data_IF_481319001423
#
_entry.id   IF_481319001423
#
_cell.length_a   1.000
_cell.length_b   1.000
_cell.length_c   1.000
_cell.angle_alpha   90.00
_cell.angle_beta   90.00
_cell.angle_gamma   90.00
#
_symmetry.space_group_name_H-M   'P 1'
#
loop_
_entity.id
_entity.type
_entity.pdbx_description
1 polymer ?
#
# COMPACT_ATOMS: atom_id res chain seq x y z
N UNK A 1 -8.41 10.99 -24.22
CA UNK A 1 -7.97 10.31 -22.93
C UNK A 1 -8.86 10.37 -21.80
N UNK A 2 -9.99 11.15 -21.81
CA UNK A 2 -11.09 11.41 -21.02
C UNK A 2 -11.86 10.38 -20.66
N UNK A 3 -12.42 9.77 -22.11
CA UNK A 3 -13.23 8.38 -22.19
C UNK A 3 -12.61 7.03 -21.36
N UNK A 4 -11.91 6.90 -21.42
CA UNK A 4 -10.90 5.76 -21.27
C UNK A 4 -11.05 5.14 -20.19
N UNK A 5 -10.78 6.50 -19.34
CA UNK A 5 -10.72 6.42 -17.85
C UNK A 5 -12.43 5.75 -17.02
N UNK A 6 -13.39 6.47 -17.68
CA UNK A 6 -14.55 6.15 -16.92
C UNK A 6 -15.27 4.54 -17.48
N UNK A 7 -14.51 4.13 -17.74
CA UNK A 7 -14.76 2.52 -18.30
C UNK A 7 -14.02 1.47 -17.49
N UNK A 8 -12.59 2.07 -16.67
CA UNK A 8 -12.09 0.98 -15.99
C UNK A 8 -12.33 1.55 -14.54
N UNK A 9 -13.27 2.21 -14.33
CA UNK A 9 -14.00 2.52 -12.66
C UNK A 9 -14.53 1.14 -12.25
N UNK A 10 -14.55 0.98 -10.90
CA UNK A 10 -15.37 -0.12 -10.32
C UNK A 10 -17.29 -0.34 -10.61
N UNK A 11 -17.57 -0.91 -11.01
CA UNK A 11 -18.72 -0.97 -11.11
C UNK A 11 -19.62 -0.90 -9.93
N UNK A 12 -20.84 -0.73 -9.41
CA UNK A 12 -21.68 -0.84 -8.39
C UNK A 12 -21.49 -2.41 -7.91
N UNK A 13 -21.11 -3.25 -8.87
CA UNK A 13 -21.38 -4.80 -8.57
C UNK A 13 -20.05 -4.67 -7.79
N UNK A 14 -18.61 -4.53 -8.70
CA UNK A 14 -17.26 -4.66 -7.58
C UNK A 14 -17.31 -3.53 -6.15
N UNK A 15 -18.29 -2.14 -6.20
CA UNK A 15 -17.96 -1.77 -5.09
C UNK A 15 -18.65 -2.66 -4.05
N UNK A 16 -19.89 -3.02 -4.22
CA UNK A 16 -20.51 -4.12 -3.24
C UNK A 16 -19.80 -5.22 -2.77
N UNK A 17 -18.89 -5.88 -4.10
CA UNK A 17 -17.85 -6.87 -3.80
C UNK A 17 -16.81 -6.23 -2.63
N UNK A 18 -16.49 -5.22 -2.96
CA UNK A 18 -15.13 -4.12 -2.18
C UNK A 18 -16.02 -4.45 -0.57
N UNK A 19 -17.01 -3.94 -0.49
CA UNK A 19 -17.38 -3.44 0.75
C UNK A 19 -18.01 -5.25 1.63
N UNK A 20 -18.63 -6.11 1.09
CA UNK A 20 -18.36 -7.04 1.37
C UNK A 20 -16.99 -8.11 2.36
N UNK A 21 -16.24 -7.97 1.42
CA UNK A 21 -15.05 -8.86 1.36
C UNK A 21 -13.90 -7.78 1.58
N UNK A 22 -14.16 -6.57 1.86
CA UNK A 22 -12.82 -5.92 2.26
C UNK A 22 -11.35 -5.81 0.29
N UNK A 23 -11.62 -6.23 0.08
CA UNK A 23 -10.71 -6.45 -1.10
C UNK A 23 -11.22 -6.23 -2.77
N UNK A 24 -10.70 -5.84 -3.53
CA UNK A 24 -11.53 -5.95 -5.06
C UNK A 24 -9.90 -6.00 -5.67
N UNK A 25 -10.28 -6.97 -7.07
CA UNK A 25 -8.72 -7.17 -7.60
C UNK A 25 -9.86 -6.46 -8.97
N UNK A 26 -8.55 -5.70 -9.76
CA UNK A 26 -9.49 -4.74 -10.91
C UNK A 26 -8.92 -5.82 -12.26
N UNK A 27 -9.71 -5.17 -13.42
CA UNK A 27 -9.16 -5.38 -14.68
C UNK A 27 -7.66 -4.86 -14.85
N UNK A 28 -6.96 -5.18 -16.30
CA UNK A 28 -5.57 -4.45 -16.27
C UNK A 28 -5.98 -3.05 -16.37
N UNK A 29 -5.50 -2.84 -15.58
CA UNK A 29 -5.31 -0.54 -14.82
C UNK A 29 -4.23 -0.09 -15.54
N UNK A 30 -3.25 -0.23 -15.56
CA UNK A 30 -2.05 -0.01 -16.02
C UNK A 30 -1.09 -0.39 -17.46
N UNK A 31 -0.84 0.71 -17.92
CA UNK A 31 0.05 -0.32 -19.53
C UNK A 31 1.63 -0.81 -18.91
N UNK A 32 2.15 -1.38 -20.06
CA UNK A 32 3.48 -1.70 -19.84
C UNK A 32 4.25 -0.68 -19.97
N UNK A 33 4.45 0.38 -20.56
CA UNK A 33 5.16 1.83 -20.59
C UNK A 33 5.24 2.53 -19.42
N UNK A 34 4.14 2.35 -18.22
CA UNK A 34 4.13 2.98 -16.93
C UNK A 34 4.73 2.30 -16.04
N UNK A 35 4.85 0.65 -16.11
CA UNK A 35 5.12 -0.65 -15.26
C UNK A 35 6.75 -0.84 -15.30
N UNK A 36 6.87 -0.46 -16.53
CA UNK A 36 8.58 -0.48 -17.13
C UNK A 36 9.06 0.86 -16.66
N UNK A 37 8.26 1.93 -16.36
CA UNK A 37 8.98 3.05 -15.92
C UNK A 37 9.24 2.98 -14.53
N UNK A 38 8.03 1.99 -13.51
CA UNK A 38 8.40 1.74 -12.75
C UNK A 38 9.58 1.19 -12.13
N UNK A 39 9.56 -0.13 -12.72
CA UNK A 39 10.81 -0.53 -12.80
C UNK A 39 12.21 -0.17 -12.81
N UNK A 40 12.49 0.76 -13.61
CA UNK A 40 13.87 1.59 -13.79
C UNK A 40 13.62 2.17 -12.61
N UNK A 41 12.49 3.13 -12.17
CA UNK A 41 12.26 3.81 -10.92
C UNK A 41 12.83 3.30 -9.87
N UNK A 42 12.64 1.60 -9.53
CA UNK A 42 13.04 1.17 -8.61
C UNK A 42 14.50 1.00 -8.61
N UNK A 43 15.05 0.24 -9.77
CA UNK A 43 16.26 0.35 -9.49
C UNK A 43 17.30 1.57 -9.52
N UNK A 44 16.89 2.79 -9.83
CA UNK A 44 17.19 3.74 -9.38
C UNK A 44 17.34 4.14 -8.28
N UNK A 45 16.04 4.09 -7.55
CA UNK A 45 15.98 4.10 -5.87
C UNK A 45 16.84 2.98 -5.21
N UNK A 46 17.03 2.22 -5.45
CA UNK A 46 17.97 1.31 -4.57
C UNK A 46 19.20 1.00 -5.42
N UNK A 47 20.05 2.10 -6.31
CA UNK A 47 20.95 2.97 -6.42
C UNK A 47 21.42 4.17 -5.57
N UNK A 48 20.36 4.53 -5.00
CA UNK A 48 20.79 5.71 -4.56
C UNK A 48 20.18 6.86 -5.34
N UNK A 49 19.84 6.64 -6.80
CA UNK A 49 19.87 7.63 -8.00
C UNK A 49 18.49 8.19 -7.64
N UNK A 50 18.35 8.92 -7.05
CA UNK A 50 17.17 9.99 -7.04
C UNK A 50 17.19 10.94 -7.23
N UNK A 51 15.75 11.47 -7.99
CA UNK A 51 15.77 13.27 -8.35
C UNK A 51 15.27 13.81 -7.60
N UNK A 52 15.32 13.90 -6.12
CA UNK A 52 14.50 14.82 -4.94
C UNK A 52 15.12 14.03 -3.71
N UNK A 53 15.38 14.90 -3.03
CA UNK A 53 15.70 14.75 -1.48
C UNK A 53 14.36 15.43 -0.35
N UNK A 54 13.82 15.15 0.71
CA UNK A 54 13.24 15.46 1.01
C UNK A 54 13.31 16.06 2.32
N UNK A 55 13.34 17.49 2.14
CA UNK A 55 14.13 17.79 3.31
C UNK A 55 13.56 18.09 5.04
N UNK A 56 12.46 16.99 5.03
CA UNK A 56 12.58 16.89 6.60
C UNK A 56 12.18 15.03 6.63
N UNK A 57 13.54 14.83 6.04
CA UNK A 57 13.31 13.25 6.09
C UNK A 57 14.00 12.77 7.39
N UNK A 58 13.17 11.84 8.13
CA UNK A 58 12.96 11.15 9.42
C UNK A 58 14.43 10.19 9.35
N UNK A 59 15.39 10.95 10.12
CA UNK A 59 16.45 9.54 10.16
C UNK A 59 15.94 8.25 10.78
N UNK A 60 15.94 7.00 9.30
CA UNK A 60 15.56 6.11 9.46
C UNK A 60 14.17 5.66 9.14
N UNK A 61 13.61 6.81 8.54
CA UNK A 61 12.45 6.60 8.29
C UNK A 61 11.74 5.72 7.00
N UNK A 62 12.89 5.56 6.00
CA UNK A 62 12.74 5.18 4.89
C UNK A 62 13.76 3.98 4.62
N UNK A 63 13.49 3.07 5.43
CA UNK A 63 14.25 1.88 5.41
C UNK A 63 15.50 2.00 4.45
N UNK A 64 16.53 1.87 5.08
CA UNK A 64 17.94 2.25 4.47
C UNK A 64 18.47 0.87 3.63
N UNK A 65 17.84 0.19 3.10
CA UNK A 65 18.29 -0.94 2.38
C UNK A 65 19.99 -0.15 1.68
N UNK A 66 21.06 -0.76 1.88
CA UNK A 66 22.23 -0.87 1.20
C UNK A 66 22.35 -2.14 0.36
N UNK A 67 23.59 -1.98 -0.38
CA UNK A 67 24.17 -3.36 -0.86
C UNK A 67 24.51 -4.30 0.15
N UNK A 68 25.05 -3.52 0.96
CA UNK A 68 25.90 -4.77 2.33
C UNK A 68 24.82 -5.34 3.06
N UNK A 69 23.42 -5.09 2.74
CA UNK A 69 22.20 -5.85 3.28
C UNK A 69 22.18 -6.93 2.86
N UNK A 70 22.86 -7.22 1.51
CA UNK A 70 22.38 -7.93 0.78
C UNK A 70 21.14 -8.32 -0.38
N UNK A 71 20.53 -9.71 -0.29
CA UNK A 71 19.28 -9.66 -1.22
C UNK A 71 18.21 -10.29 -0.18
N UNK A 72 17.65 -9.22 0.50
CA UNK A 72 16.89 -9.39 1.55
C UNK A 72 15.37 -8.92 0.98
N UNK A 73 14.41 -8.78 2.01
CA UNK A 73 13.30 -8.27 1.72
C UNK A 73 13.07 -6.51 2.20
N UNK A 74 13.02 -5.72 0.61
CA UNK A 74 13.36 -4.62 1.29
C UNK A 74 11.71 -3.58 1.18
N UNK A 75 11.60 -2.66 1.89
CA UNK A 75 10.53 -2.05 2.42
C UNK A 75 11.05 -0.22 2.35
N UNK A 76 10.41 0.36 1.43
CA UNK A 76 11.33 1.87 1.37
C UNK A 76 9.99 2.42 1.44
N UNK A 77 9.97 3.13 1.80
CA UNK A 77 8.93 4.43 2.41
C UNK A 77 8.56 5.62 1.57
N UNK A 78 8.11 6.33 0.93
CA UNK A 78 8.15 7.04 0.17
C UNK A 78 8.92 7.25 -1.24
N UNK A 79 8.87 6.84 -1.57
CA UNK A 79 9.94 5.61 -3.12
C UNK A 79 9.17 7.16 -4.00
N UNK A 80 7.68 7.38 -4.27
CA UNK A 80 7.66 8.19 -5.30
C UNK A 80 7.72 10.09 -5.33
N UNK A 81 7.81 10.03 -4.05
CA UNK A 81 8.37 11.46 -3.39
C UNK A 81 9.75 11.55 -4.25
N UNK A 82 10.71 10.61 -4.42
CA UNK A 82 12.37 11.01 -4.13
C UNK A 82 12.32 10.92 -5.91
N UNK A 83 11.73 9.64 -6.57
CA UNK A 83 12.03 9.17 -8.30
C UNK A 83 10.80 9.28 -9.26
N UNK A 84 10.82 10.23 -10.14
CA UNK A 84 9.77 10.62 -10.90
C UNK A 84 9.42 9.28 -11.79
N UNK A 85 9.60 8.39 -12.03
CA UNK A 85 8.84 6.93 -12.51
C UNK A 85 7.91 6.41 -11.39
N UNK A 86 7.99 6.60 -10.46
CA UNK A 86 7.26 5.84 -8.87
C UNK A 86 6.38 6.90 -8.76
N UNK A 87 6.70 8.23 -8.85
CA UNK A 87 5.64 9.02 -9.21
C UNK A 87 4.58 9.16 -10.04
N UNK A 88 5.16 9.36 -11.48
CA UNK A 88 4.29 8.81 -12.41
C UNK A 88 3.32 7.80 -12.38
N UNK A 89 3.52 6.72 -11.66
CA UNK A 89 2.87 5.01 -11.39
C UNK A 89 1.87 5.83 -10.29
N UNK A 90 2.33 6.65 -9.37
CA UNK A 90 1.27 6.86 -8.16
C UNK A 90 0.24 7.93 -8.71
N UNK A 91 0.80 9.10 -9.82
CA UNK A 91 -0.40 9.52 -10.09
C UNK A 91 -1.04 9.23 -11.38
N UNK A 92 -1.02 8.39 -11.51
CA UNK A 92 -2.14 7.49 -12.67
C UNK A 92 -3.90 8.03 -11.65
N UNK A 93 -4.20 8.53 -12.36
CA UNK A 93 -5.69 8.74 -12.24
C UNK A 93 -6.78 7.64 -12.06
N UNK A 94 -6.58 6.93 -12.98
CA UNK A 94 -7.24 5.67 -12.85
C UNK A 94 -6.96 4.99 -11.33
N UNK A 95 -6.13 4.71 -10.82
CA UNK A 95 -5.83 4.22 -9.52
C UNK A 95 -6.31 5.20 -8.55
N UNK A 96 -6.38 6.65 -8.41
CA UNK A 96 -7.00 7.36 -7.22
C UNK A 96 -8.90 7.14 -7.65
N UNK A 97 -8.78 6.90 -9.14
CA UNK A 97 -10.56 7.26 -9.28
C UNK A 97 -11.01 5.73 -9.18
N UNK A 98 -10.46 4.50 -9.15
CA UNK A 98 -10.80 3.42 -8.37
C UNK A 98 -11.05 3.35 -7.02
N UNK A 99 -9.96 3.96 -6.53
CA UNK A 99 -9.81 4.26 -4.89
C UNK A 99 -11.12 5.36 -4.58
N UNK A 100 -11.31 6.09 -5.37
CA UNK A 100 -12.47 7.17 -4.66
C UNK A 100 -13.82 6.33 -5.14
N UNK A 101 -14.01 5.45 -6.05
CA UNK A 101 -15.12 4.91 -5.93
C UNK A 101 -15.74 3.81 -5.36
N UNK A 102 -14.23 3.28 -4.79
CA UNK A 102 -14.03 1.93 -3.61
C UNK A 102 -14.77 2.28 -2.34
N UNK A 103 -13.96 3.32 -1.87
CA UNK A 103 -13.89 4.54 -0.41
C UNK A 103 -15.53 5.20 -0.73
N UNK A 104 -16.24 5.52 -1.51
CA UNK A 104 -17.19 6.71 -1.58
C UNK A 104 -16.81 8.09 -1.08
N UNK A 105 -15.60 8.44 -2.12
CA UNK A 105 -14.92 9.31 -1.71
C UNK A 105 -15.06 10.27 -2.67
N UNK A 106 -15.43 11.71 -2.25
CA UNK A 106 -15.06 12.80 -3.80
C UNK A 106 -13.81 13.11 -4.07
N UNK A 107 -12.75 13.15 -3.23
CA UNK A 107 -11.60 13.45 -2.85
C UNK A 107 -10.44 12.41 -3.08
N UNK A 108 -9.46 12.17 -3.40
CA UNK A 108 -8.33 10.50 -2.89
C UNK A 108 -7.16 11.56 -3.13
N UNK A 109 -6.43 11.53 -1.97
CA UNK A 109 -4.52 12.10 -1.50
C UNK A 109 -3.99 10.91 -1.43
N UNK A 110 -2.13 10.70 -2.14
CA UNK A 110 -1.60 10.14 -1.09
C UNK A 110 -1.51 10.25 0.20
N UNK A 111 -1.65 9.23 0.33
CA UNK A 111 -1.43 9.25 2.41
C UNK A 111 0.14 8.69 2.26
N UNK A 112 0.97 7.54 1.98
CA UNK A 112 2.00 7.24 1.47
C UNK A 112 2.32 6.20 0.46
N UNK A 113 3.40 5.87 0.11
CA UNK A 113 4.20 4.61 -0.76
C UNK A 113 4.61 3.73 0.07
N UNK A 114 4.78 2.62 -0.54
CA UNK A 114 6.43 1.27 -0.06
C UNK A 114 6.66 0.70 -1.17
N UNK A 115 7.64 0.97 -1.56
CA UNK A 115 8.69 0.34 -2.37
C UNK A 115 8.85 -1.27 -2.05
N UNK A 116 8.26 -2.18 -3.11
CA UNK A 116 8.44 -3.33 -2.01
C UNK A 116 9.23 -4.34 -3.10
N UNK A 117 10.68 -4.89 -2.73
CA UNK A 117 11.14 -5.90 -3.04
C UNK A 117 11.58 -6.92 -2.46
N UNK A 118 10.96 -8.55 -2.64
CA UNK A 118 10.65 -9.72 -2.16
C UNK A 118 11.03 -10.31 -2.79
N UNK A 119 12.77 -10.95 -1.92
CA UNK A 119 13.70 -12.14 -2.42
C UNK A 119 13.35 -13.14 -3.15
N UNK A 120 13.94 -13.90 -4.05
CA UNK A 120 13.29 -15.40 -4.01
C UNK A 120 14.22 -16.36 -2.98
N UNK A 121 13.09 -17.06 -2.76
CA UNK A 121 14.22 -18.47 -1.85
C UNK A 121 13.14 -18.80 -1.01
N UNK A 122 13.16 -19.69 -0.29
CA UNK A 122 12.56 -20.56 0.92
C UNK A 122 12.58 -19.44 2.25
N UNK A 123 13.27 -18.61 2.23
CA UNK A 123 13.74 -17.46 3.50
C UNK A 123 12.29 -16.77 4.27
N UNK A 124 12.03 -17.41 5.36
CA UNK A 124 11.04 -17.17 6.27
C UNK A 124 11.20 -15.81 6.54
N UNK A 125 12.28 -14.77 6.14
CA UNK A 125 12.58 -13.34 6.96
C UNK A 125 11.95 -12.65 5.77
N UNK A 126 11.72 -13.01 4.68
CA UNK A 126 10.70 -12.43 3.47
C UNK A 126 9.23 -12.61 3.55
N UNK A 127 8.70 -13.21 4.64
CA UNK A 127 7.24 -13.27 4.81
C UNK A 127 7.08 -11.60 5.32
N UNK A 128 5.95 -11.29 4.81
CA UNK A 128 5.30 -10.18 5.28
C UNK A 128 4.21 -11.00 6.50
N UNK A 129 4.02 -10.55 7.88
CA UNK A 129 3.34 -10.78 8.50
C UNK A 129 1.57 -10.38 8.66
N UNK A 130 0.74 -11.21 9.18
CA UNK A 130 -0.38 -10.39 9.15
C UNK A 130 -0.66 -9.59 9.74
N UNK A 131 -1.40 -8.14 9.17
CA UNK A 131 -1.49 -7.06 9.59
C UNK A 131 -2.83 -6.78 9.27
N UNK A 132 -3.19 -5.32 9.63
CA UNK A 132 -3.95 -4.10 9.27
C UNK A 132 -3.20 -3.19 8.79
N UNK A 133 -3.26 -2.16 8.23
CA UNK A 133 -2.83 -1.23 7.48
C UNK A 133 -2.89 -0.32 8.65
N UNK A 134 -4.40 -0.10 9.06
CA UNK A 134 -5.04 0.96 10.31
C UNK A 134 -4.11 0.84 11.97
N UNK A 135 -3.32 -0.41 11.61
CA UNK A 135 -2.81 -0.62 13.14
C UNK A 135 -1.91 0.80 12.91
N UNK A 136 -0.93 0.46 11.82
CA UNK A 136 0.21 2.04 11.49
C UNK A 136 -0.18 3.36 11.19
N UNK A 137 -1.53 3.38 10.93
CA UNK A 137 -2.31 4.97 10.93
C UNK A 137 -3.69 5.33 11.78
N UNK A 138 -2.91 4.91 13.10
CA UNK A 138 -3.60 5.54 14.28
C UNK A 138 -4.03 6.90 13.97
N UNK A 139 -3.31 7.78 13.39
CA UNK A 139 -3.44 9.23 13.67
C UNK A 139 -3.90 9.54 12.65
N UNK A 140 -4.66 8.59 11.81
CA UNK A 140 -5.68 9.48 10.78
C UNK A 140 -6.64 9.48 11.57
N UNK A 141 -8.18 10.24 10.66
CA UNK A 141 -9.33 10.35 11.11
C UNK A 141 -10.11 9.21 10.48
N UNK A 142 -9.82 8.85 9.35
CA UNK A 142 -10.60 8.36 8.40
C UNK A 142 -10.55 6.88 8.65
N UNK A 143 -11.45 5.67 8.72
CA UNK A 143 -11.02 4.75 7.88
C UNK A 143 -11.67 3.88 7.19
N UNK A 144 -12.26 5.41 6.12
CA UNK A 144 -12.20 4.96 4.50
C UNK A 144 -11.07 4.86 3.42
N UNK A 145 -9.59 4.71 4.65
CA UNK A 145 -8.48 4.26 3.82
C UNK A 145 -8.24 3.21 3.18
N UNK A 146 -7.42 3.07 2.08
CA UNK A 146 -7.70 1.70 1.05
C UNK A 146 -5.72 1.77 0.79
N UNK A 147 -5.03 0.79 0.38
CA UNK A 147 -4.17 0.47 -0.64
C UNK A 147 -4.50 -0.05 -1.90
N UNK A 148 -3.87 0.36 -2.42
CA UNK A 148 -3.93 -0.45 -3.85
C UNK A 148 -2.17 -0.85 -4.31
N UNK A 149 -2.23 -2.43 -4.35
CA UNK A 149 -0.92 -2.50 -4.25
C UNK A 149 -0.95 -2.89 -5.82
N UNK A 150 0.44 -2.77 -6.28
CA UNK A 150 0.49 -2.80 -7.88
C UNK A 150 2.15 -3.61 -7.87
N UNK A 151 1.53 -4.79 -8.77
CA UNK A 151 2.89 -5.23 -8.72
C UNK A 151 3.52 -4.86 -10.22
N UNK A 152 5.12 -4.99 -10.70
CA UNK A 152 5.40 -5.11 -11.54
C UNK A 152 5.75 -5.92 -13.01
N UNK A 153 5.55 -6.97 -12.75
CA UNK A 153 5.21 -8.46 -13.17
C UNK A 153 3.48 -9.29 -12.96
N UNK A 154 3.31 -10.46 -13.53
CA UNK A 154 2.63 -11.50 -13.10
C UNK A 154 2.93 -11.91 -11.73
N UNK A 155 2.16 -12.17 -11.48
CA UNK A 155 1.98 -12.42 -10.01
C UNK A 155 0.89 -13.64 -9.42
N UNK A 156 1.87 -14.76 -9.61
CA UNK A 156 1.45 -16.28 -9.22
C UNK A 156 1.74 -17.04 -8.00
N UNK A 157 1.21 -18.37 -7.47
CA UNK A 157 1.32 -18.57 -6.19
C UNK A 157 3.01 -18.08 -5.81
N UNK A 158 3.48 -18.74 -6.65
CA UNK A 158 4.99 -19.15 -5.88
C UNK A 158 5.45 -18.14 -6.00
N UNK A 159 5.06 -16.71 -6.76
CA UNK A 159 5.69 -15.12 -5.71
C UNK A 159 5.26 -14.97 -4.92
N UNK A 160 4.50 -15.68 -3.75
CA UNK A 160 3.98 -15.57 -2.65
C UNK A 160 3.10 -14.03 -2.52
N UNK A 161 1.92 -14.14 -3.34
CA UNK A 161 1.40 -13.04 -3.37
C UNK A 161 0.73 -12.23 -2.29
N UNK A 162 0.15 -11.38 -2.38
CA UNK A 162 -0.32 -10.27 -0.91
C UNK A 162 -2.08 -11.78 -0.73
N UNK A 163 -2.05 -11.99 0.18
CA UNK A 163 -3.21 -12.79 0.75
C UNK A 163 -4.31 -11.50 1.65
N UNK A 164 -5.19 -12.46 1.09
CA UNK A 164 -6.32 -11.25 2.09
C UNK A 164 -7.43 -12.18 2.99
N UNK A 165 -7.48 -12.03 4.20
CA UNK A 165 -8.66 -12.25 5.22
C UNK A 165 -9.94 -11.76 4.55
N UNK A 166 -11.02 -12.10 3.94
CA UNK A 166 -12.06 -11.80 3.13
C UNK A 166 -12.85 -11.51 4.38
N UNK A 167 -13.85 -9.95 4.41
CA UNK A 167 -15.02 -10.19 5.02
C UNK A 167 -14.04 -9.46 6.58
N UNK A 168 -12.61 -9.68 6.76
CA UNK A 168 -11.99 -9.69 8.32
C UNK A 168 -12.06 -7.72 8.47
N UNK A 169 -11.87 -6.84 7.65
CA UNK A 169 -12.37 -5.34 8.07
C UNK A 169 -13.43 -4.81 8.29
N UNK A 170 -14.52 -5.64 8.97
CA UNK A 170 -15.83 -5.77 9.32
C UNK A 170 -15.58 -5.98 10.98
N UNK A 171 -14.50 -6.81 11.30
CA UNK A 171 -14.64 -7.13 12.45
C UNK A 171 -13.24 -6.95 13.18
N UNK A 172 -13.44 -6.67 14.63
CA UNK A 172 -12.40 -6.27 15.84
C UNK A 172 -11.31 -7.20 15.36
N UNK A 173 -10.32 -7.11 14.72
CA UNK A 173 -9.01 -7.75 14.69
C UNK A 173 -7.93 -8.16 16.08
N UNK A 174 -8.40 -7.46 16.82
CA UNK A 174 -7.14 -6.85 18.09
C UNK A 174 -5.68 -6.79 17.89
N UNK A 175 -4.76 -6.67 18.60
CA UNK A 175 -3.52 -5.88 18.69
C UNK A 175 -2.80 -7.46 18.03
N UNK A 176 -3.19 -8.62 18.14
CA UNK A 176 -2.00 -9.68 17.93
C UNK A 176 -1.66 -9.88 16.60
N UNK A 177 -1.67 -9.32 15.71
CA UNK A 177 -0.86 -8.90 14.51
C UNK A 177 -0.10 -8.57 14.00
N UNK A 178 1.14 -8.85 13.71
CA UNK A 178 2.22 -7.78 13.28
C UNK A 178 2.63 -7.91 12.15
N UNK A 179 3.17 -7.00 11.33
CA UNK A 179 3.81 -7.39 10.37
C UNK A 179 5.34 -8.11 9.75
N UNK A 180 6.05 -7.72 11.17
CA UNK A 180 7.17 -8.20 11.13
C UNK A 180 6.86 -9.45 11.63
N UNK A 181 6.11 -10.75 11.92
CA UNK A 181 5.85 -11.75 12.35
C UNK A 181 6.01 -12.78 11.10
N UNK A 182 6.96 -13.61 10.94
CA UNK A 182 7.17 -14.32 10.02
C UNK A 182 6.75 -16.18 9.98
N UNK A 183 5.97 -15.94 11.56
CA UNK A 183 4.76 -16.60 11.52
C UNK A 183 3.55 -16.67 10.97
N UNK A 184 2.89 -17.20 9.90
CA UNK A 184 2.16 -16.68 9.25
C UNK A 184 0.70 -18.03 9.65
N UNK A 185 1.11 -19.30 10.34
CA UNK A 185 0.01 -19.92 10.68
C UNK A 185 -1.13 -19.39 11.65
N UNK A 186 -0.99 -18.27 12.17
CA UNK A 186 -1.46 -17.91 13.53
C UNK A 186 -2.74 -17.46 12.77
N UNK A 187 -3.10 -17.00 11.44
CA UNK A 187 -4.18 -16.28 10.49
C UNK A 187 -5.41 -17.45 10.54
N UNK A 188 -4.88 -18.46 10.44
CA UNK A 188 -5.73 -20.24 10.16
C UNK A 188 -6.85 -20.27 10.89
N UNK A 189 -6.16 -20.13 12.38
CA UNK A 189 -6.97 -19.66 13.45
C UNK A 189 -8.04 -18.90 13.31
N UNK A 190 -7.87 -17.72 13.50
CA UNK A 190 -8.70 -16.52 13.13
C UNK A 190 -9.23 -16.66 11.97
N UNK A 191 -8.92 -16.90 10.59
CA UNK A 191 -9.52 -17.21 9.53
C UNK A 191 -10.96 -18.27 9.77
N UNK A 192 -10.65 -19.73 10.53
CA UNK A 192 -11.68 -20.52 11.14
C UNK A 192 -12.64 -20.06 11.93
N UNK A 193 -12.33 -19.77 13.13
CA UNK A 193 -12.78 -19.33 14.29
C UNK A 193 -14.20 -18.30 13.63
N UNK A 194 -13.77 -17.36 12.57
CA UNK A 194 -15.07 -16.33 11.96
C UNK A 194 -15.24 -16.77 10.98
N UNK A 195 -15.23 -18.13 10.33
CA UNK A 195 -15.45 -18.44 8.92
C UNK A 195 -15.36 -17.41 7.68
N UNK A 196 -14.29 -17.03 7.58
CA UNK A 196 -13.44 -16.22 6.90
C UNK A 196 -12.82 -16.83 5.34
N UNK A 197 -12.42 -16.77 4.52
CA UNK A 197 -11.83 -17.11 3.71
C UNK A 197 -10.49 -16.39 3.44
N UNK A 198 -9.42 -17.42 3.20
CA UNK A 198 -8.37 -16.63 2.80
C UNK A 198 -8.38 -16.62 1.54
N UNK A 199 -8.01 -15.42 0.85
CA UNK A 199 -7.61 -15.68 -1.03
C UNK A 199 -6.48 -14.79 -1.04
N UNK A 200 -5.50 -15.57 -1.81
CA UNK A 200 -4.18 -14.72 -3.14
C UNK A 200 -4.66 -13.93 -3.84
N UNK A 201 -3.85 -12.98 -3.96
CA UNK A 201 -3.78 -11.69 -4.86
C UNK A 201 -3.07 -12.48 -6.10
N UNK A 202 -3.28 -13.66 -7.02
CA UNK A 202 -2.87 -13.99 -8.64
C UNK A 202 -3.30 -12.44 -8.98
N UNK A 203 -2.01 -12.25 -10.16
CA UNK A 203 -2.55 -10.98 -10.91
C UNK A 203 -1.22 -10.95 -12.12
N UNK A 204 -2.25 -10.44 -13.63
CA UNK A 204 -1.96 -10.28 -14.19
C UNK A 204 -1.23 -8.99 -14.71
N UNK A 205 0.07 -8.79 -15.06
CA UNK A 205 0.63 -7.70 -15.16
C UNK A 205 -0.39 -6.38 -16.07
N UNK A 206 0.13 -5.43 -15.30
CA UNK A 206 -1.32 -4.11 -15.15
C UNK A 206 -2.46 -4.33 -14.52
N UNK A 207 -3.29 -5.57 -13.91
CA UNK A 207 -4.18 -5.78 -12.49
C UNK A 207 -3.83 -4.94 -11.27
N UNK A 208 -4.26 -4.30 -10.81
CA UNK A 208 -4.17 -3.77 -9.12
C UNK A 208 -5.10 -4.70 -7.96
N UNK A 209 -4.71 -4.75 -7.04
CA UNK A 209 -5.19 -5.45 -5.98
C UNK A 209 -5.98 -3.94 -4.82
N UNK A 210 -6.82 -3.78 -4.46
CA UNK A 210 -6.99 -3.11 -2.83
C UNK A 210 -7.67 -3.37 -2.45
N UNK A 211 -7.76 -2.78 -1.39
CA UNK A 211 -7.52 -3.51 0.10
C UNK A 211 -7.97 -2.30 0.96
N UNK A 212 -9.18 -2.56 1.43
CA UNK A 212 -9.37 -1.61 2.95
C UNK A 212 -8.63 -1.60 3.87
N UNK A 213 -7.75 -0.22 4.43
CA UNK A 213 -7.35 -0.17 5.38
C UNK A 213 -7.01 -0.88 6.31
N UNK A 214 -8.32 -1.52 6.78
CA UNK A 214 -8.91 -2.61 8.24
C UNK A 214 -8.81 -4.12 8.10
N UNK A 215 -8.30 -4.38 6.56
CA UNK A 215 -8.57 -5.76 6.28
C UNK A 215 -7.41 -6.35 6.19
N UNK A 216 -7.33 -8.09 6.91
CA UNK A 216 -6.19 -8.65 7.38
C UNK A 216 -5.32 -8.94 5.93
N UNK A 217 -3.84 -8.79 6.27
CA UNK A 217 -3.60 -9.34 4.69
C UNK A 217 -2.02 -9.39 5.32
N UNK A 218 -1.37 -10.10 4.32
CA UNK A 218 0.09 -10.68 4.82
C UNK A 218 0.37 -11.67 3.75
N UNK A 219 1.95 -12.07 3.55
CA UNK A 219 2.54 -12.85 2.19
C UNK A 219 3.15 -13.60 2.33
N UNK A 220 3.23 -14.84 2.16
CA UNK A 220 4.26 -16.03 2.53
C UNK A 220 5.37 -15.98 1.24
N UNK A 221 6.56 -16.59 1.63
CA UNK A 221 7.70 -16.52 0.45
C UNK A 221 7.47 -16.66 -0.76
N UNK A 222 8.80 -15.71 -1.50
CA UNK A 222 8.70 -15.74 -3.09
C UNK A 222 9.52 -16.94 -3.34
N UNK A 223 8.68 -18.03 -4.13
CA UNK A 223 9.58 -18.96 -4.39
C UNK A 223 9.41 -19.54 -5.94
N UNK A 224 9.77 -18.23 -6.71
CA UNK A 224 9.47 -18.11 -8.30
C UNK A 224 10.54 -18.08 -8.92
N UNK A 225 11.90 -18.21 -8.03
CA UNK A 225 12.60 -17.93 -8.83
C UNK A 225 13.44 -16.77 -9.28
N UNK A 226 12.14 -15.98 -9.25
CA UNK A 226 12.39 -14.55 -9.40
C UNK A 226 11.99 -13.47 -8.89
N UNK A 227 12.98 -12.16 -7.92
CA UNK A 227 12.40 -11.40 -7.14
C UNK A 227 11.15 -10.82 -7.49
N UNK A 228 9.70 -10.30 -6.51
CA UNK A 228 8.43 -9.83 -6.65
C UNK A 228 8.84 -8.59 -6.30
N UNK A 229 8.76 -7.73 -7.18
CA UNK A 229 8.76 -6.21 -7.20
C UNK A 229 6.94 -5.56 -7.56
N UNK A 230 7.04 -4.95 -6.46
CA UNK A 230 5.47 -4.18 -6.28
C UNK A 230 6.09 -2.60 -5.68
N UNK A 231 4.67 -1.77 -5.89
CA UNK A 231 4.47 -0.89 -5.01
C UNK A 231 3.13 -0.76 -4.40
N UNK A 232 3.21 -0.64 -3.45
CA UNK A 232 2.16 -0.33 -2.75
C UNK A 232 1.71 1.20 -2.57
N UNK A 233 0.81 1.97 -3.21
CA UNK A 233 0.16 3.41 -2.77
C UNK A 233 -1.17 2.69 -2.09
N UNK A 234 -1.03 3.59 -0.46
CA UNK A 234 -1.63 3.94 0.38
C UNK A 234 -2.65 5.54 0.17
N UNK A 235 -3.81 4.98 -0.08
CA UNK A 235 -4.48 6.44 -0.66
C UNK A 235 -5.41 6.48 0.89
N UNK A 236 -5.60 7.77 0.52
CA UNK A 236 -6.90 8.65 1.87
C UNK A 236 -7.61 9.64 1.70
N UNK A 237 -8.78 9.24 1.90
CA UNK A 237 -10.02 10.52 1.47
C UNK A 237 -9.90 11.79 1.75
N UNK A 238 -9.92 12.95 0.76
CA UNK A 238 -9.69 14.26 1.32
C UNK A 238 -10.33 15.01 2.15
N UNK A 239 -11.31 14.44 3.62
CA UNK A 239 -11.41 14.39 4.95
C UNK A 239 -10.77 13.80 5.88
N UNK A 240 -9.68 13.21 5.68
CA UNK A 240 -8.83 12.82 6.53
C UNK A 240 -8.09 13.56 7.13
N UNK A 241 -7.78 13.84 7.89
CA UNK A 241 -6.92 14.39 9.31
C UNK A 241 -6.30 14.41 10.32
N UNK A 242 -5.33 14.81 10.95
CA UNK A 242 -4.15 13.97 12.20
C UNK A 242 -5.76 14.03 13.29
N UNK A 243 -5.30 12.70 14.14
CA UNK A 243 -6.30 12.86 15.32
C UNK A 243 -5.25 12.24 16.26
N UNK A 244 -5.01 12.84 17.64
CA UNK A 244 -4.34 12.21 18.68
C UNK A 244 -4.44 10.67 19.06
N UNK A 245 -3.80 10.10 18.65
CA UNK A 245 -3.81 8.78 19.02
C UNK A 245 -2.79 7.93 20.33
N UNK A 246 -3.33 6.70 21.02
CA UNK A 246 -2.46 5.93 21.36
C UNK A 246 -2.07 4.52 21.05
N UNK A 247 -0.81 4.06 21.15
CA UNK A 247 -0.41 2.53 20.61
C UNK A 247 -1.00 1.92 21.97
N UNK A 248 -1.82 0.56 21.44
CA UNK A 248 -2.02 -0.45 22.82
C UNK A 248 -1.78 -0.68 23.94
N UNK A 249 0.00 -0.28 24.28
CA UNK A 249 1.12 -0.27 25.01
C UNK A 249 0.76 1.41 25.95
N UNK A 250 -0.17 2.30 25.34
CA UNK A 250 -0.24 3.79 26.08
C UNK A 250 0.60 4.57 25.67
N UNK A 251 2.03 3.95 25.03
CA UNK A 251 2.09 5.27 24.32
C UNK A 251 1.67 6.36 23.01
N UNK A 252 2.18 7.23 22.66
CA UNK A 252 1.71 8.11 22.19
C UNK A 252 2.10 7.91 20.19
N UNK A 253 1.05 7.11 19.92
CA UNK A 253 0.86 6.97 18.60
C UNK A 253 1.47 7.83 17.57
N UNK A 254 2.51 7.82 16.46
CA UNK A 254 2.64 8.81 15.39
C UNK A 254 2.97 7.74 14.26
N UNK A 255 2.75 8.52 13.03
CA UNK A 255 3.55 8.23 11.75
C UNK A 255 4.11 8.93 11.30
N UNK A 256 4.85 8.79 10.49
CA UNK A 256 6.17 9.61 9.86
C UNK A 256 5.76 10.39 8.94
N UNK A 257 4.58 10.59 8.24
CA UNK A 257 4.05 11.40 7.39
C UNK A 257 3.24 13.02 9.00
N UNK A 258 3.25 12.85 9.58
CA UNK A 258 3.05 13.12 10.85
C UNK A 258 3.88 14.01 10.89
N UNK A 259 5.14 14.08 10.73
CA UNK A 259 6.42 15.08 10.43
C UNK A 259 6.87 15.71 9.38
N UNK A 260 6.41 14.60 8.06
CA UNK A 260 7.11 15.06 6.86
C UNK A 260 5.63 16.38 6.78
N UNK A 261 4.75 16.47 7.30
CA UNK A 261 3.63 17.22 6.65
C UNK A 261 3.11 18.25 7.98
N UNK A 262 4.54 18.51 8.78
CA UNK A 262 4.07 19.37 9.69
C UNK A 262 3.88 20.78 9.60
N UNK A 263 3.18 21.79 9.98
CA UNK A 263 3.29 22.82 9.88
C UNK A 263 4.28 23.46 10.80
N UNK A 264 4.33 24.89 10.71
CA UNK A 264 5.61 25.75 11.83
C UNK A 264 5.18 25.81 13.25
N UNK A 265 3.91 25.25 13.47
CA UNK A 265 3.16 25.22 14.41
C UNK A 265 3.33 23.91 15.41
N UNK A 266 4.12 22.53 14.37
CA UNK A 266 4.04 21.29 14.54
C UNK A 266 2.92 20.65 14.30
N UNK A 267 1.81 21.33 13.85
CA UNK A 267 0.72 20.32 13.56
C UNK A 267 0.92 19.85 12.41
N UNK A 268 0.44 18.08 12.49
CA UNK A 268 0.47 17.68 10.92
C UNK A 268 -0.71 18.11 9.71
N UNK A 269 -0.67 18.37 8.47
CA UNK A 269 -0.99 19.06 7.60
C UNK A 269 -1.72 17.94 6.33
N UNK A 270 -2.11 16.62 6.47
CA UNK A 270 -2.59 15.53 5.96
C UNK A 270 -3.07 16.26 4.11
N UNK A 271 -3.15 17.27 4.36
CA UNK A 271 -3.81 18.17 2.70
C UNK A 271 -2.07 18.67 2.10
N UNK A 272 -0.85 18.40 2.90
CA UNK A 272 0.24 19.22 2.71
C UNK A 272 0.61 18.76 0.67
N UNK A 273 0.84 18.81 0.19
CA UNK A 273 0.39 18.93 -1.56
C UNK A 273 2.00 18.21 -1.98
N UNK A 274 3.07 18.52 -1.57
CA UNK A 274 4.31 18.59 -1.06
C UNK A 274 4.52 16.80 -0.93
N UNK A 275 3.49 16.32 -0.01
CA UNK A 275 4.07 14.83 0.44
C UNK A 275 2.42 14.16 0.36
N UNK A 276 1.53 14.60 0.71
CA UNK A 276 -0.02 13.61 0.14
C UNK A 276 -0.58 14.80 -0.59
N UNK A 277 0.06 14.35 -2.15
CA UNK A 277 -0.86 15.41 -3.20
C UNK A 277 -2.73 14.78 -3.42
N UNK A 278 -3.02 15.79 -3.90
CA UNK A 278 -4.11 15.35 -4.74
C UNK A 278 -4.25 14.64 -6.02
N UNK A 279 -5.03 13.44 -5.92
CA UNK A 279 -4.57 12.55 -7.02
C UNK A 279 -5.88 12.35 -8.14
N UNK A 280 -6.75 12.60 -6.88
CA UNK A 280 -8.45 12.42 -7.65
C UNK A 280 -9.43 13.70 -7.12
N UNK A 281 -10.60 14.34 -7.91
CA UNK A 281 -10.18 14.06 -9.09
C UNK A 281 -9.29 14.80 -10.07
N UNK A 282 -8.40 14.41 -10.76
CA UNK A 282 -7.07 15.36 -11.50
C UNK A 282 -7.22 16.41 -11.31
N UNK A 283 -6.17 17.02 -11.47
CA UNK A 283 -6.21 18.41 -11.58
C UNK A 283 -6.79 19.25 -13.34
N UNK A 284 -7.62 19.92 -13.40
CA UNK A 284 -8.12 20.48 -14.85
C UNK A 284 -7.35 20.79 -15.45
#
# INVERSE_FOLDING_TARGET
>A
MANETLTALPTDEDVAFYRENGYWISPPLLTDDVLQAAERGMRRHHAGDVDRHIAREPKGSFGGWTPADGDVLRKNDGASLRVDELALLVRQSVLAGCAARLAGADEIRLWHDQLLYKPSGPRRQANVGWHTDRRYWLTCSSERMLTAWVPFHDIQEEHGPVMFVAGSHRLDTGTDLDFFDQDLSTVDRYAAEHDLRIVSATLTRGQVSFHHCRTVHGSGPNRSGEPRRSLAVHLQPGDNHHVAARNPDGSVAGHHNDRLTARPDGTPDYADPAVCPRLWPPAA
#
